data_IF_166423731022
#
_entry.id   IF_166423731022
#
_cell.length_a   1.000
_cell.length_b   1.000
_cell.length_c   1.000
_cell.angle_alpha   90.00
_cell.angle_beta   90.00
_cell.angle_gamma   90.00
#
_symmetry.space_group_name_H-M   'P 1'
#
loop_
_entity.id
_entity.type
_entity.pdbx_description
1 polymer ?
#
# COMPACT_ATOMS: atom_id res chain seq x y z
N UNK A 1 -67.66 44.97 -26.73
CA UNK A 1 -67.67 43.46 -26.26
C UNK A 1 -67.22 43.12 -27.62
N UNK A 2 -66.15 41.90 -27.80
CA UNK A 2 -65.11 41.99 -28.38
C UNK A 2 -63.63 42.08 -28.09
N UNK A 3 -63.04 41.50 -27.21
CA UNK A 3 -62.96 40.09 -26.96
C UNK A 3 -62.84 39.59 -28.85
N UNK A 4 -61.81 40.05 -29.77
CA UNK A 4 -61.52 39.35 -30.58
C UNK A 4 -60.17 38.22 -30.04
N UNK A 5 -60.37 37.22 -29.74
CA UNK A 5 -59.87 36.09 -29.17
C UNK A 5 -59.06 35.97 -30.10
N UNK A 6 -57.49 36.18 -29.48
CA UNK A 6 -56.61 35.64 -29.53
C UNK A 6 -56.89 34.10 -30.34
N UNK A 7 -56.40 34.64 -31.82
CA UNK A 7 -56.00 33.90 -32.94
C UNK A 7 -54.65 32.61 -32.44
N UNK A 8 -55.32 31.93 -31.40
CA UNK A 8 -54.88 30.80 -30.61
C UNK A 8 -53.91 29.47 -31.60
N UNK A 9 -54.86 29.47 -32.80
CA UNK A 9 -54.97 29.02 -34.12
C UNK A 9 -53.30 29.31 -35.06
N UNK A 10 -53.04 30.32 -34.75
CA UNK A 10 -52.25 31.53 -35.82
C UNK A 10 -50.88 31.44 -34.74
N UNK A 11 -50.87 31.32 -33.20
CA UNK A 11 -49.84 30.66 -32.75
C UNK A 11 -49.16 29.39 -32.53
N UNK A 12 -50.46 28.48 -32.81
CA UNK A 12 -49.82 27.16 -32.87
C UNK A 12 -49.58 26.47 -34.54
N UNK A 13 -49.92 27.74 -35.59
CA UNK A 13 -49.17 27.29 -36.81
C UNK A 13 -47.75 27.36 -36.98
N UNK A 14 -47.56 25.94 -37.94
CA UNK A 14 -46.06 25.71 -38.21
C UNK A 14 -45.68 27.60 -38.61
N UNK A 15 -46.01 27.95 -39.46
CA UNK A 15 -45.51 29.46 -39.75
C UNK A 15 -44.92 30.30 -39.09
N UNK A 16 -45.53 30.63 -37.48
CA UNK A 16 -45.05 31.16 -36.11
C UNK A 16 -43.81 30.50 -35.43
N UNK A 17 -43.11 29.22 -35.69
CA UNK A 17 -42.09 28.79 -35.19
C UNK A 17 -40.67 29.28 -35.69
N UNK A 18 -40.42 30.18 -35.66
CA UNK A 18 -39.27 31.06 -35.54
C UNK A 18 -38.01 29.65 -35.23
N UNK A 19 -37.16 29.49 -35.30
CA UNK A 19 -36.09 28.38 -35.62
C UNK A 19 -34.94 29.51 -35.11
N UNK A 20 -34.13 30.77 -34.37
CA UNK A 20 -33.37 31.01 -34.50
C UNK A 20 -32.04 30.30 -33.81
N UNK A 21 -30.80 30.09 -34.69
CA UNK A 21 -29.65 29.12 -34.24
C UNK A 21 -28.62 30.50 -34.73
N UNK A 22 -28.65 31.25 -33.92
CA UNK A 22 -27.07 31.93 -33.81
C UNK A 22 -25.68 31.36 -33.41
N UNK A 23 -25.23 31.10 -34.58
CA UNK A 23 -23.90 30.35 -34.40
C UNK A 23 -22.99 31.93 -33.34
N UNK A 24 -22.10 31.71 -32.37
CA UNK A 24 -21.62 32.50 -31.24
C UNK A 24 -19.95 32.22 -31.14
N UNK A 25 -19.00 32.82 -31.86
CA UNK A 25 -17.61 32.81 -32.10
C UNK A 25 -17.04 33.31 -30.54
N UNK A 26 -16.67 32.67 -29.62
CA UNK A 26 -16.34 33.29 -28.36
C UNK A 26 -14.58 33.43 -28.96
N UNK A 27 -13.56 34.33 -29.00
CA UNK A 27 -12.35 34.53 -29.21
C UNK A 27 -12.33 35.37 -27.93
N UNK A 28 -11.83 35.10 -26.79
CA UNK A 28 -11.10 36.12 -26.06
C UNK A 28 -9.76 36.30 -25.97
N UNK A 29 -9.70 37.89 -25.96
CA UNK A 29 -8.44 38.39 -26.89
C UNK A 29 -7.99 38.44 -25.88
N UNK A 30 -8.73 39.03 -24.36
CA UNK A 30 -7.49 39.33 -23.17
C UNK A 30 -8.60 38.23 -21.86
N UNK A 31 -7.58 37.61 -21.28
CA UNK A 31 -8.20 36.53 -20.94
C UNK A 31 -7.42 36.67 -19.12
N UNK A 32 -6.46 38.00 -19.05
CA UNK A 32 -6.29 38.29 -17.67
C UNK A 32 -4.72 37.61 -17.32
N UNK A 33 -4.32 36.43 -18.10
CA UNK A 33 -3.61 34.93 -17.83
C UNK A 33 -4.08 33.78 -17.15
N UNK A 34 -5.77 33.95 -16.79
CA UNK A 34 -6.72 33.02 -16.07
C UNK A 34 -6.80 31.30 -16.92
N UNK A 35 -6.29 31.76 -18.73
CA UNK A 35 -5.70 30.30 -19.08
C UNK A 35 -4.75 30.09 -18.91
N UNK A 36 -3.66 30.45 -18.78
CA UNK A 36 -2.17 30.30 -17.96
C UNK A 36 -2.44 29.54 -17.04
N UNK A 37 -3.22 30.15 -15.80
CA UNK A 37 -3.03 29.67 -14.68
C UNK A 37 -3.99 28.26 -14.80
N UNK A 38 -5.04 28.26 -15.23
CA UNK A 38 -5.69 26.87 -15.70
C UNK A 38 -4.94 25.87 -15.92
N UNK A 39 -3.73 26.20 -17.03
CA UNK A 39 -3.05 25.12 -17.95
C UNK A 39 -1.64 24.90 -16.73
N UNK A 40 -1.30 25.87 -15.70
CA UNK A 40 -0.60 25.44 -14.68
C UNK A 40 -1.08 24.26 -13.82
N UNK A 41 -2.24 25.03 -12.97
CA UNK A 41 -2.67 24.16 -12.51
C UNK A 41 -3.31 22.58 -12.55
N UNK A 42 -2.92 22.50 -14.07
CA UNK A 42 -3.59 21.28 -13.96
C UNK A 42 -2.25 20.51 -15.00
N UNK A 43 -0.83 21.33 -15.02
CA UNK A 43 0.23 21.09 -15.36
C UNK A 43 0.99 20.24 -14.03
N UNK A 44 0.93 21.21 -13.24
CA UNK A 44 0.89 20.64 -11.84
C UNK A 44 -0.39 19.51 -10.80
N UNK A 45 -1.00 19.27 -11.36
CA UNK A 45 -2.17 17.91 -10.55
C UNK A 45 -1.31 16.60 -11.50
N UNK A 46 -0.94 17.01 -12.58
CA UNK A 46 -0.34 16.08 -13.62
C UNK A 46 0.98 14.96 -13.15
N UNK A 47 1.50 16.23 -12.92
CA UNK A 47 3.27 16.02 -12.30
C UNK A 47 2.94 15.51 -10.99
N UNK A 48 1.88 16.23 -9.85
CA UNK A 48 1.65 15.27 -8.73
C UNK A 48 1.31 13.63 -9.21
N UNK A 49 0.44 13.52 -9.66
CA UNK A 49 0.24 12.59 -10.62
C UNK A 49 0.98 11.05 -10.67
N UNK A 50 1.94 11.43 -11.43
CA UNK A 50 3.27 11.17 -12.06
C UNK A 50 4.10 10.77 -10.47
N UNK A 51 4.35 11.57 -10.07
CA UNK A 51 5.23 11.45 -8.57
C UNK A 51 4.45 10.47 -7.64
N UNK A 52 2.90 10.62 -7.61
CA UNK A 52 2.51 9.77 -6.35
C UNK A 52 2.59 8.01 -7.29
N UNK A 53 1.92 7.84 -8.54
CA UNK A 53 2.93 7.00 -9.64
C UNK A 53 4.42 5.75 -9.09
N UNK A 54 5.28 7.33 -9.02
CA UNK A 54 6.65 7.05 -9.00
C UNK A 54 6.76 5.97 -7.40
N UNK A 55 6.00 7.08 -6.64
CA UNK A 55 6.19 6.54 -4.99
C UNK A 55 5.94 5.17 -4.91
N UNK A 56 4.79 4.99 -5.63
CA UNK A 56 3.76 3.85 -5.59
C UNK A 56 4.81 2.53 -5.81
N UNK A 57 5.28 3.13 -7.52
CA UNK A 57 6.18 1.78 -7.72
C UNK A 57 7.32 1.36 -6.96
N UNK A 58 8.25 2.42 -6.23
CA UNK A 58 9.34 2.42 -5.62
C UNK A 58 9.13 1.67 -4.00
N UNK A 59 7.51 2.51 -3.88
CA UNK A 59 7.35 1.13 -2.74
C UNK A 59 7.33 -0.13 -2.71
N UNK A 60 6.97 -0.76 -3.90
CA UNK A 60 5.82 -1.82 -4.47
C UNK A 60 7.52 -2.80 -4.35
N UNK A 61 8.71 -2.14 -4.61
CA UNK A 61 9.63 -2.77 -5.26
C UNK A 61 10.70 -2.09 -3.78
N UNK A 62 10.63 -1.24 -2.91
CA UNK A 62 10.81 -1.44 -1.77
C UNK A 62 10.94 -3.18 -0.59
N UNK A 63 9.03 -3.08 -1.11
CA UNK A 63 8.47 -4.29 0.00
C UNK A 63 8.89 -5.23 -0.55
N UNK A 64 9.39 -5.75 -1.44
CA UNK A 64 9.76 -6.76 -1.97
C UNK A 64 10.83 -7.12 -1.82
N UNK A 65 11.97 -6.09 -1.56
CA UNK A 65 13.21 -6.70 -1.43
C UNK A 65 13.37 -6.26 0.34
N UNK A 66 12.73 -5.89 0.83
CA UNK A 66 12.79 -5.83 2.51
C UNK A 66 12.06 -7.13 2.88
N UNK A 67 10.76 -7.77 2.02
CA UNK A 67 10.24 -9.33 2.52
C UNK A 67 10.74 -10.09 2.12
N UNK A 68 11.81 -10.04 0.95
CA UNK A 68 12.47 -10.94 0.73
C UNK A 68 13.81 -10.89 1.48
N UNK A 69 14.30 -10.17 2.14
CA UNK A 69 15.58 -10.55 3.25
C UNK A 69 14.94 -10.88 4.09
N UNK A 70 13.74 -10.54 4.84
CA UNK A 70 13.33 -11.12 6.01
C UNK A 70 13.23 -12.70 6.33
N UNK A 71 12.46 -13.05 4.72
CA UNK A 71 12.88 -14.71 4.69
C UNK A 71 13.87 -15.36 5.19
N UNK A 72 14.63 -14.61 3.95
CA UNK A 72 16.24 -15.44 4.01
C UNK A 72 16.78 -15.14 5.57
N UNK A 73 16.18 -14.29 6.63
CA UNK A 73 16.94 -14.02 7.92
C UNK A 73 15.99 -14.74 8.72
N UNK A 74 14.69 -15.08 8.36
CA UNK A 74 14.24 -16.06 9.31
C UNK A 74 14.60 -17.24 9.16
N UNK A 75 14.78 -17.63 7.96
CA UNK A 75 15.80 -18.96 7.45
C UNK A 75 16.86 -19.14 8.32
N UNK A 76 17.96 -18.43 8.26
CA UNK A 76 19.15 -18.66 8.99
C UNK A 76 18.55 -17.97 10.58
N UNK A 77 17.89 -17.55 11.03
CA UNK A 77 17.67 -17.33 12.24
C UNK A 77 17.27 -18.95 13.22
N UNK A 78 16.09 -19.43 11.98
CA UNK A 78 15.65 -20.98 12.43
C UNK A 78 17.01 -22.12 12.33
N UNK A 79 17.87 -21.93 11.48
CA UNK A 79 19.13 -22.75 11.63
C UNK A 79 19.96 -22.30 12.98
N UNK A 80 20.25 -21.54 13.22
CA UNK A 80 20.90 -21.23 13.95
C UNK A 80 20.33 -21.31 15.70
N UNK A 81 18.56 -21.39 15.78
CA UNK A 81 18.42 -22.01 16.83
C UNK A 81 18.40 -23.58 16.56
N UNK A 82 18.13 -24.04 15.69
CA UNK A 82 18.73 -25.60 15.69
C UNK A 82 19.99 -25.92 16.12
N UNK A 83 20.55 -25.57 16.07
CA UNK A 83 22.08 -25.59 16.15
C UNK A 83 22.34 -25.38 17.70
N UNK A 84 21.48 -24.38 18.11
CA UNK A 84 21.41 -23.85 19.27
C UNK A 84 20.90 -25.13 20.42
N UNK A 85 20.01 -25.53 20.22
CA UNK A 85 18.91 -26.90 20.66
C UNK A 85 19.63 -27.67 20.93
N UNK A 86 20.50 -28.17 19.88
CA UNK A 86 21.14 -29.48 19.52
C UNK A 86 22.49 -29.28 20.42
N UNK A 87 23.40 -28.07 20.51
CA UNK A 87 23.92 -28.10 21.41
C UNK A 87 23.75 -28.39 22.99
N UNK A 88 22.90 -27.65 22.86
CA UNK A 88 22.34 -27.59 24.77
C UNK A 88 21.57 -29.48 24.78
N UNK A 89 21.46 -29.64 24.04
CA UNK A 89 21.07 -31.13 24.25
C UNK A 89 22.48 -32.01 23.94
N UNK A 90 23.08 -31.60 23.78
CA UNK A 90 24.53 -32.39 23.83
C UNK A 90 25.13 -32.69 24.77
N UNK A 91 25.06 -31.33 25.38
CA UNK A 91 25.98 -30.85 26.71
C UNK A 91 24.74 -31.38 27.84
N UNK A 92 23.82 -31.37 27.80
CA UNK A 92 22.59 -32.45 28.82
C UNK A 92 22.54 -33.69 28.90
N UNK A 93 23.18 -34.49 27.32
CA UNK A 93 23.48 -35.69 27.59
C UNK A 93 24.92 -36.27 27.94
N UNK A 94 25.77 -35.17 27.93
CA UNK A 94 26.95 -35.07 28.61
C UNK A 94 26.82 -35.15 30.34
N UNK A 95 26.39 -34.43 30.55
CA UNK A 95 26.24 -34.09 32.33
C UNK A 95 25.20 -35.72 32.94
N UNK A 96 24.14 -36.29 32.05
CA UNK A 96 23.58 -36.95 32.16
C UNK A 96 24.48 -38.32 32.32
N UNK A 97 25.46 -38.54 31.76
CA UNK A 97 26.42 -39.57 31.24
C UNK A 97 27.36 -39.59 32.42
N UNK A 98 27.75 -38.40 32.64
CA UNK A 98 28.90 -38.15 33.92
C UNK A 98 28.51 -38.57 34.51
N UNK A 99 27.31 -38.02 34.99
CA UNK A 99 26.54 -38.97 36.32
C UNK A 99 25.84 -40.14 36.41
N UNK A 100 25.84 -40.65 35.68
CA UNK A 100 25.37 -42.15 35.49
C UNK A 100 27.10 -42.80 35.71
N UNK A 101 27.82 -42.12 35.34
CA UNK A 101 29.53 -42.90 35.75
C UNK A 101 29.99 -42.16 37.75
N UNK A 102 29.27 -41.47 38.23
CA UNK A 102 29.89 -40.73 39.21
C UNK A 102 30.57 -40.34 39.27
N UNK A 103 30.52 -39.44 38.01
CA UNK A 103 31.61 -38.30 37.86
C UNK A 103 31.41 -36.89 38.35
N UNK A 104 29.93 -36.72 38.17
CA UNK A 104 29.49 -35.96 39.15
C UNK A 104 28.42 -35.72 39.63
N UNK A 105 27.62 -34.61 40.24
CA UNK A 105 26.46 -34.52 40.99
C UNK A 105 24.91 -34.73 40.54
N UNK A 106 24.16 -35.45 40.88
CA UNK A 106 23.12 -34.84 40.68
C UNK A 106 22.05 -33.72 40.38
N UNK A 107 22.57 -32.64 41.06
CA UNK A 107 22.61 -31.22 41.41
C UNK A 107 22.88 -30.73 39.62
N UNK A 108 24.20 -30.67 39.62
CA UNK A 108 24.60 -30.32 38.25
C UNK A 108 23.90 -30.86 36.66
N UNK A 109 23.78 -32.52 37.03
CA UNK A 109 23.32 -33.12 35.74
C UNK A 109 21.79 -32.65 35.72
N UNK A 110 20.41 -31.72 37.24
CA UNK A 110 19.37 -31.48 36.90
C UNK A 110 19.64 -29.61 36.20
N UNK A 111 20.34 -28.93 36.09
CA UNK A 111 20.78 -27.87 36.22
C UNK A 111 21.16 -27.82 34.62
N UNK A 112 21.85 -29.23 34.18
CA UNK A 112 22.20 -28.96 32.59
C UNK A 112 21.23 -29.03 32.02
N UNK A 113 19.94 -29.64 32.80
CA UNK A 113 18.67 -29.73 31.73
C UNK A 113 17.87 -27.93 31.76
N UNK A 114 18.32 -27.43 32.58
CA UNK A 114 17.47 -26.17 32.67
C UNK A 114 17.24 -25.39 30.97
N UNK A 115 18.37 -25.37 30.80
CA UNK A 115 18.56 -24.32 29.21
C UNK A 115 18.22 -25.60 27.95
N UNK A 116 17.84 -26.29 28.10
CA UNK A 116 17.09 -27.75 27.08
C UNK A 116 15.46 -26.56 27.16
N UNK A 117 15.04 -26.72 28.13
CA UNK A 117 14.00 -26.58 28.59
C UNK A 117 13.35 -25.21 28.35
N UNK A 118 13.99 -24.29 28.40
CA UNK A 118 14.08 -22.61 28.01
C UNK A 118 14.13 -22.64 26.72
N UNK A 119 14.66 -23.54 26.13
CA UNK A 119 15.11 -23.42 24.14
C UNK A 119 13.60 -23.76 23.80
N UNK A 120 12.79 -24.59 24.35
CA UNK A 120 11.90 -25.49 24.00
C UNK A 120 10.72 -24.90 23.98
N UNK A 121 10.38 -23.91 24.76
CA UNK A 121 9.17 -23.02 25.51
C UNK A 121 9.26 -21.60 24.33
#
# INVERSE_FOLDING_TARGET
FGLDAIHLDTLFKKTSRQFNFIPGLKLPLFDGGRLNANLEGTRAASNMMIERYNQSVLNAVRDVAVNGTRLQTLNDEREMQAERVEATRFTQRAAEAAYQRGLTSRLQATEARLPVLAEEM
#
